data_IF_364121476347
#
_entry.id   IF_364121476347
#
_cell.length_a   1.000
_cell.length_b   1.000
_cell.length_c   1.000
_cell.angle_alpha   90.00
_cell.angle_beta   90.00
_cell.angle_gamma   90.00
#
_symmetry.space_group_name_H-M   'P 1'
#
loop_
_entity.id
_entity.type
_entity.pdbx_description
1 polymer ?
#
# COMPACT_ATOMS: atom_id res chain seq x y z
N UNK A 1 51.92 11.97 -1.50
CA UNK A 1 52.51 12.16 0.11
C UNK A 1 52.08 11.22 1.14
N UNK A 2 52.12 10.69 1.97
CA UNK A 2 51.89 9.67 2.88
C UNK A 2 50.24 8.97 3.33
N UNK A 3 50.95 7.72 2.97
CA UNK A 3 51.17 6.62 3.59
C UNK A 3 50.93 6.77 4.73
N UNK A 4 50.07 5.85 5.80
CA UNK A 4 50.43 5.04 7.18
C UNK A 4 49.20 4.26 7.66
N UNK A 5 49.32 3.10 7.29
CA UNK A 5 49.78 2.09 7.94
C UNK A 5 49.49 1.91 9.29
N UNK A 6 48.34 0.96 9.82
CA UNK A 6 48.76 0.19 11.19
C UNK A 6 47.71 -1.02 11.20
N UNK A 7 47.41 -2.23 11.35
CA UNK A 7 47.92 -3.36 11.42
C UNK A 7 48.01 -3.55 12.67
N UNK A 8 47.45 -4.22 13.53
CA UNK A 8 47.44 -5.41 14.81
C UNK A 8 46.16 -5.38 15.70
N UNK A 9 46.14 -6.55 16.12
CA UNK A 9 46.24 -7.99 16.03
C UNK A 9 45.49 -8.52 17.35
N UNK A 10 44.63 -9.73 16.72
CA UNK A 10 44.72 -10.81 17.28
C UNK A 10 44.36 -11.14 19.09
N UNK A 11 43.50 -12.27 19.23
CA UNK A 11 43.65 -13.43 19.84
C UNK A 11 42.56 -13.06 21.17
N UNK A 12 41.81 -13.91 21.36
CA UNK A 12 41.54 -15.12 22.34
C UNK A 12 40.59 -15.70 22.23
N UNK A 13 40.60 -16.85 21.92
CA UNK A 13 39.64 -18.10 22.01
C UNK A 13 39.57 -18.45 23.63
N UNK A 14 38.50 -18.81 24.02
CA UNK A 14 38.39 -19.36 25.41
C UNK A 14 37.02 -20.49 25.19
N UNK A 15 37.62 -21.57 25.23
CA UNK A 15 36.98 -22.83 25.21
C UNK A 15 36.32 -23.03 26.75
N UNK A 16 34.99 -23.51 27.21
CA UNK A 16 34.49 -23.77 28.36
C UNK A 16 33.61 -25.39 27.78
N UNK A 17 33.98 -26.20 27.92
CA UNK A 17 33.62 -27.55 27.75
C UNK A 17 32.90 -27.68 29.21
N UNK A 18 31.58 -28.84 28.56
CA UNK A 18 31.34 -29.80 29.44
C UNK A 18 30.03 -29.14 30.57
N UNK A 19 28.96 -29.54 30.62
CA UNK A 19 28.51 -30.82 31.50
C UNK A 19 27.49 -31.44 30.38
N UNK A 20 27.32 -32.78 30.28
CA UNK A 20 25.62 -33.40 29.79
C UNK A 20 25.20 -33.75 31.42
N UNK A 21 24.33 -33.78 31.64
CA UNK A 21 23.67 -35.50 32.15
C UNK A 21 22.20 -35.77 30.95
N UNK A 22 22.33 -36.95 30.79
CA UNK A 22 21.73 -38.35 30.16
C UNK A 22 19.91 -37.87 30.49
N UNK A 23 19.59 -38.29 29.42
CA UNK A 23 18.33 -38.89 29.09
C UNK A 23 16.69 -38.53 30.13
N UNK A 24 16.21 -38.25 29.60
CA UNK A 24 14.74 -39.04 29.04
C UNK A 24 13.71 -39.23 27.97
N UNK A 25 13.41 -39.90 27.30
CA UNK A 25 12.99 -39.79 25.90
C UNK A 25 11.58 -39.63 26.73
N UNK A 26 10.69 -38.45 25.97
CA UNK A 26 9.41 -38.24 26.03
C UNK A 26 8.72 -37.93 24.26
N UNK A 27 8.36 -38.82 24.05
CA UNK A 27 7.63 -39.13 22.24
C UNK A 27 6.80 -37.71 22.71
N UNK A 28 7.08 -36.08 22.30
CA UNK A 28 5.70 -35.92 21.70
C UNK A 28 5.86 -35.20 20.67
N UNK A 29 4.45 -35.17 20.12
CA UNK A 29 4.52 -34.93 18.27
C UNK A 29 4.97 -34.03 17.98
N UNK A 30 5.30 -34.08 16.71
CA UNK A 30 6.09 -32.86 16.20
C UNK A 30 4.14 -31.63 15.51
N UNK A 31 3.79 -30.90 16.64
CA UNK A 31 3.26 -29.94 15.95
C UNK A 31 4.32 -29.31 15.18
N UNK A 32 4.04 -29.74 13.69
CA UNK A 32 4.60 -28.04 12.65
C UNK A 32 3.55 -26.89 13.03
N UNK A 33 4.29 -26.06 13.29
CA UNK A 33 4.03 -24.49 13.11
C UNK A 33 2.89 -24.13 11.66
N UNK A 34 1.79 -25.03 11.78
CA UNK A 34 0.95 -24.54 10.43
C UNK A 34 0.92 -23.02 10.58
N UNK A 35 1.68 -21.83 9.76
CA UNK A 35 1.73 -20.94 9.39
C UNK A 35 0.73 -20.52 8.31
N UNK A 36 -0.53 -20.69 8.71
CA UNK A 36 -1.80 -20.07 8.71
C UNK A 36 -1.98 -18.74 8.81
N UNK A 37 -0.56 -17.92 8.15
CA UNK A 37 -1.06 -16.22 8.05
C UNK A 37 -2.41 -16.37 6.63
N UNK A 38 -3.32 -17.04 7.14
CA UNK A 38 -4.49 -16.71 7.25
C UNK A 38 -4.38 -15.09 6.82
N UNK A 39 -4.73 -14.28 5.26
CA UNK A 39 -4.74 -13.07 5.37
C UNK A 39 -6.15 -13.12 6.29
N UNK A 40 -6.27 -12.54 7.41
CA UNK A 40 -7.74 -11.86 8.02
C UNK A 40 -7.88 -10.71 7.29
N UNK A 41 -9.19 -11.32 6.74
CA UNK A 41 -10.10 -10.22 5.89
C UNK A 41 -10.16 -9.07 6.43
N UNK A 42 -9.70 -8.18 5.60
CA UNK A 42 -9.36 -6.25 6.80
C UNK A 42 -10.86 -6.07 6.38
N UNK A 43 -11.92 -6.80 6.75
CA UNK A 43 -13.03 -6.03 7.02
C UNK A 43 -13.43 -5.49 8.10
N UNK A 44 -12.72 -5.48 8.70
CA UNK A 44 -12.42 -4.68 10.49
C UNK A 44 -11.71 -3.99 10.11
N UNK A 45 -11.57 -3.11 9.72
CA UNK A 45 -10.37 -2.04 9.34
C UNK A 45 -10.48 -1.25 8.45
N UNK A 46 -10.72 0.28 9.26
CA UNK A 46 -10.74 1.43 8.42
C UNK A 46 -10.17 1.34 6.96
N UNK A 47 -10.64 1.28 5.40
CA UNK A 47 -10.15 1.13 4.64
C UNK A 47 -10.23 2.41 3.54
N UNK A 48 -9.45 2.73 2.21
CA UNK A 48 -9.83 3.09 1.30
C UNK A 48 -9.96 1.92 0.13
N UNK A 49 -11.23 1.63 -0.78
CA UNK A 49 -11.14 0.36 -2.06
C UNK A 49 -11.54 1.62 -3.35
N UNK A 50 -10.93 1.28 -4.20
CA UNK A 50 -11.03 1.63 -5.59
C UNK A 50 -12.18 0.76 -6.10
N UNK A 51 -13.16 1.27 -6.63
CA UNK A 51 -14.11 0.89 -6.83
C UNK A 51 -13.77 0.04 -8.77
N UNK A 52 -13.26 0.96 -9.54
CA UNK A 52 -12.82 -0.12 -10.33
C UNK A 52 -11.66 -0.01 -10.83
N UNK A 53 -10.89 -1.26 -10.68
CA UNK A 53 -9.25 -1.89 -10.51
C UNK A 53 -8.41 -1.49 -12.03
N UNK A 54 -9.64 -1.12 -12.80
CA UNK A 54 -9.11 -1.31 -14.41
C UNK A 54 -9.36 0.15 -15.57
N UNK A 55 -9.16 1.14 -15.11
CA UNK A 55 -9.86 2.32 -15.82
C UNK A 55 -8.99 2.68 -17.21
N UNK A 56 -9.27 3.28 -18.09
CA UNK A 56 -9.63 3.76 -19.62
C UNK A 56 -8.28 5.45 -19.30
N UNK A 57 -7.31 5.26 -20.22
CA UNK A 57 -6.77 6.66 -20.65
C UNK A 57 -7.29 7.97 -20.43
N UNK A 58 -8.76 7.93 -20.95
CA UNK A 58 -9.77 8.64 -21.21
C UNK A 58 -10.37 8.95 -20.01
N UNK A 59 -10.65 8.38 -19.26
CA UNK A 59 -10.89 8.65 -17.55
C UNK A 59 -10.53 9.33 -17.18
N UNK A 60 -11.48 10.72 -16.26
CA UNK A 60 -10.86 11.81 -15.76
C UNK A 60 -10.87 11.42 -14.44
N UNK A 61 -11.28 10.56 -14.04
CA UNK A 61 -11.67 10.36 -12.65
C UNK A 61 -11.71 8.97 -12.06
N UNK A 62 -10.66 8.79 -10.74
CA UNK A 62 -10.85 7.34 -10.40
C UNK A 62 -11.35 7.34 -9.17
N UNK A 63 -12.75 6.51 -8.94
CA UNK A 63 -13.62 6.14 -7.71
C UNK A 63 -13.01 5.29 -6.83
N UNK A 64 -13.10 5.80 -5.75
CA UNK A 64 -12.49 5.04 -3.94
C UNK A 64 -13.97 4.87 -2.87
N UNK A 65 -13.90 4.23 -2.48
CA UNK A 65 -14.96 4.31 -1.03
C UNK A 65 -14.30 3.94 -0.18
N UNK A 66 -13.89 4.97 0.96
CA UNK A 66 -13.93 4.71 2.28
C UNK A 66 -14.48 4.13 3.16
N UNK A 67 -14.24 2.87 3.35
CA UNK A 67 -15.74 2.29 4.53
C UNK A 67 -14.84 2.36 6.09
N UNK A 68 -15.97 2.56 6.68
CA UNK A 68 -15.48 2.59 8.17
C UNK A 68 -16.15 1.84 8.90
N UNK A 69 -15.41 0.61 9.44
CA UNK A 69 -15.88 -0.07 10.33
C UNK A 69 -16.35 0.06 11.73
N UNK A 70 -15.38 0.85 12.33
CA UNK A 70 -15.29 1.60 13.45
C UNK A 70 -16.72 1.61 14.08
N UNK A 71 -17.18 2.17 15.70
CA UNK A 71 -18.09 2.54 16.10
C UNK A 71 -18.13 4.00 16.47
N UNK A 72 -17.20 4.94 15.83
CA UNK A 72 -17.13 6.15 15.87
C UNK A 72 -16.88 6.78 14.30
N UNK A 73 -17.30 8.47 14.46
CA UNK A 73 -17.08 8.85 12.84
C UNK A 73 -15.08 9.36 12.73
N UNK A 74 -15.07 8.73 11.64
CA UNK A 74 -13.92 9.17 11.02
C UNK A 74 -13.86 10.19 9.93
N UNK A 75 -13.03 11.34 9.92
CA UNK A 75 -12.85 12.47 9.34
C UNK A 75 -11.51 12.38 7.86
N UNK A 76 -11.96 13.19 7.06
CA UNK A 76 -10.86 12.97 5.83
C UNK A 76 -11.28 14.57 4.96
N UNK A 77 -10.29 15.08 4.54
CA UNK A 77 -10.09 16.04 3.50
C UNK A 77 -10.14 16.07 2.70
N UNK A 78 -10.11 17.62 1.72
CA UNK A 78 -10.19 17.23 -0.16
C UNK A 78 -9.12 16.26 -0.69
N UNK A 79 -8.24 16.24 0.28
CA UNK A 79 -6.56 15.98 -0.63
C UNK A 79 -6.27 14.77 -0.87
N UNK A 80 -5.51 14.29 -1.86
CA UNK A 80 -5.41 12.89 -1.99
C UNK A 80 -4.04 12.99 -2.63
N UNK A 81 -3.29 11.80 -3.20
CA UNK A 81 -2.39 12.00 -4.21
C UNK A 81 -2.32 10.66 -4.94
N UNK A 82 -1.66 10.79 -6.20
CA UNK A 82 -1.50 9.93 -7.06
C UNK A 82 -0.21 9.22 -7.15
N UNK A 83 0.01 8.12 -7.37
CA UNK A 83 1.45 7.67 -7.07
C UNK A 83 1.16 6.54 -8.43
N UNK A 84 2.59 6.59 -9.17
CA UNK A 84 2.74 5.37 -10.36
C UNK A 84 4.03 4.47 -9.72
N UNK A 85 3.27 3.32 -10.08
CA UNK A 85 4.71 2.39 -9.61
C UNK A 85 5.90 2.38 -10.78
N UNK A 86 7.49 2.63 -10.59
CA UNK A 86 8.18 2.72 -11.50
C UNK A 86 9.39 1.89 -10.76
N UNK A 87 9.90 0.55 -11.45
CA UNK A 87 10.81 -0.14 -11.15
C UNK A 87 10.91 -1.10 -9.39
N UNK A 88 9.51 -1.10 -9.48
CA UNK A 88 9.24 -1.54 -7.77
C UNK A 88 9.30 -0.52 -6.79
N UNK A 89 9.02 0.52 -7.31
CA UNK A 89 8.72 1.74 -6.16
C UNK A 89 7.60 2.49 -6.37
N UNK A 90 6.95 3.20 -5.81
CA UNK A 90 5.97 4.27 -5.92
C UNK A 90 6.44 5.54 -5.79
N UNK A 91 6.18 6.73 -6.58
CA UNK A 91 6.40 7.70 -7.09
C UNK A 91 5.42 8.71 -7.28
N UNK A 92 4.73 9.82 -6.76
CA UNK A 92 4.42 10.51 -6.61
C UNK A 92 4.04 11.49 -8.21
N UNK A 93 2.97 11.19 -8.75
CA UNK A 93 2.74 12.03 -10.11
C UNK A 93 2.57 13.53 -9.44
N UNK A 94 2.78 14.39 -9.58
CA UNK A 94 2.99 15.56 -9.52
C UNK A 94 1.47 15.91 -9.84
N UNK A 95 0.81 17.08 -9.46
CA UNK A 95 -0.10 18.43 -9.98
C UNK A 95 0.20 18.73 -10.66
N UNK A 96 -0.54 19.61 -11.59
CA UNK A 96 0.01 21.21 -11.92
C UNK A 96 0.20 22.20 -10.73
N UNK A 97 0.51 22.95 -11.32
CA UNK A 97 1.35 23.88 -10.04
C UNK A 97 -0.23 25.03 -9.48
N UNK A 98 -0.65 25.06 -10.41
CA UNK A 98 -2.29 25.90 -10.26
C UNK A 98 -3.18 25.17 -9.56
N UNK A 99 -2.82 23.92 -9.30
CA UNK A 99 -3.73 22.88 -8.51
C UNK A 99 -3.78 23.13 -7.00
N UNK A 100 -5.08 23.18 -6.21
CA UNK A 100 -4.90 23.34 -4.53
C UNK A 100 -6.06 22.17 -4.36
N UNK A 101 -6.07 21.65 -3.01
CA UNK A 101 -7.08 21.38 -2.51
C UNK A 101 -7.92 22.17 -1.30
N UNK A 102 -9.60 22.48 -1.07
CA UNK A 102 -9.63 23.24 -0.46
C UNK A 102 -10.10 22.71 0.86
N UNK A 103 -9.41 23.02 1.96
CA UNK A 103 -9.72 23.02 3.26
C UNK A 103 -10.73 22.39 4.01
N UNK A 104 -11.55 21.69 3.12
CA UNK A 104 -12.84 20.96 3.64
C UNK A 104 -12.64 19.70 4.20
N UNK A 105 -12.74 19.57 5.73
CA UNK A 105 -13.25 18.64 6.57
C UNK A 105 -14.64 17.85 5.76
N UNK A 106 -14.85 16.46 6.06
CA UNK A 106 -15.57 15.37 5.62
C UNK A 106 -15.67 14.85 6.48
N UNK A 107 -17.28 13.80 6.38
CA UNK A 107 -17.41 12.98 7.74
C UNK A 107 -17.51 11.37 7.25
N UNK A 108 -16.93 10.33 7.49
CA UNK A 108 -17.58 9.43 7.44
C UNK A 108 -18.34 8.61 8.85
N UNK A 109 -19.52 8.68 8.74
CA UNK A 109 -20.41 7.84 9.98
C UNK A 109 -19.53 6.82 10.62
N UNK A 110 -20.01 6.71 11.97
CA UNK A 110 -20.11 4.80 12.46
C UNK A 110 -20.45 3.89 11.85
N UNK A 111 -19.61 2.98 11.36
CA UNK A 111 -20.15 1.62 10.46
C UNK A 111 -20.51 2.31 9.07
N UNK A 112 -20.34 3.46 8.63
CA UNK A 112 -20.50 3.86 7.09
C UNK A 112 -19.53 3.97 5.75
N UNK A 113 -20.15 4.10 4.98
CA UNK A 113 -19.43 4.50 4.04
C UNK A 113 -19.01 5.83 2.83
N UNK A 114 -18.44 6.47 2.19
CA UNK A 114 -18.19 7.86 1.99
C UNK A 114 -17.67 7.44 0.35
N UNK A 115 -18.05 7.98 -1.23
CA UNK A 115 -17.61 7.73 -2.21
C UNK A 115 -16.82 9.15 -2.03
N UNK A 116 -15.06 8.71 -2.29
CA UNK A 116 -14.16 9.74 -2.91
C UNK A 116 -13.44 10.29 -4.30
N UNK A 117 -13.37 10.99 -4.89
CA UNK A 117 -12.78 11.14 -5.89
C UNK A 117 -11.30 11.33 -6.36
N UNK A 118 -10.78 10.70 -6.82
CA UNK A 118 -9.14 11.08 -7.65
C UNK A 118 -9.52 11.71 -9.11
N UNK A 119 -9.16 12.87 -8.83
CA UNK A 119 -9.09 13.81 -10.22
C UNK A 119 -8.08 13.70 -11.11
N UNK A 120 -7.59 12.11 -12.13
CA UNK A 120 -6.41 11.97 -12.86
C UNK A 120 -6.51 12.55 -14.12
N UNK A 121 -7.62 13.28 -14.49
CA UNK A 121 -7.57 13.97 -16.13
C UNK A 121 -6.25 14.95 -15.84
N UNK A 122 -6.48 15.88 -14.70
CA UNK A 122 -5.18 16.51 -14.94
C UNK A 122 -3.56 16.03 -14.91
N UNK A 123 -3.38 14.67 -14.86
CA UNK A 123 -2.47 14.69 -14.34
C UNK A 123 -1.79 13.91 -15.76
N UNK A 124 -0.47 14.21 -16.52
CA UNK A 124 0.56 13.51 -17.00
C UNK A 124 -0.01 11.52 -17.11
N UNK A 125 -0.92 11.24 -17.67
CA UNK A 125 -0.88 9.49 -17.66
C UNK A 125 -0.20 8.83 -18.59
N UNK A 126 0.25 7.75 -18.26
CA UNK A 126 0.74 6.79 -19.28
C UNK A 126 -0.06 5.36 -18.67
N UNK A 127 -0.16 4.58 -19.39
CA UNK A 127 -0.30 3.36 -18.94
C UNK A 127 0.53 2.68 -17.94
N UNK A 128 -0.09 2.18 -16.84
CA UNK A 128 1.04 1.67 -15.85
C UNK A 128 -0.25 1.28 -14.60
N UNK A 129 0.43 1.02 -13.36
CA UNK A 129 0.29 0.44 -12.44
C UNK A 129 -0.36 1.95 -11.29
N UNK A 130 -1.13 2.24 -10.54
CA UNK A 130 -1.35 3.64 -10.30
C UNK A 130 -1.84 3.09 -8.89
N UNK A 131 -1.64 3.89 -7.67
CA UNK A 131 -2.69 4.11 -6.62
C UNK A 131 -2.80 5.26 -6.38
N UNK A 132 -3.90 5.38 -5.73
CA UNK A 132 -4.64 6.58 -4.87
C UNK A 132 -4.34 6.28 -3.41
N UNK A 133 -3.69 7.42 -3.21
CA UNK A 133 -3.19 7.76 -1.38
C UNK A 133 -3.96 8.78 -0.65
N UNK A 134 -5.15 8.45 0.45
CA UNK A 134 -5.08 9.41 1.17
C UNK A 134 -5.07 9.52 2.66
N UNK A 135 -5.37 10.81 3.09
CA UNK A 135 -4.96 10.70 4.67
C UNK A 135 -6.83 10.19 5.51
N UNK A 136 -6.83 9.95 5.97
CA UNK A 136 -8.30 9.50 6.87
C UNK A 136 -8.09 9.50 8.47
N UNK A 137 -8.45 10.46 9.03
CA UNK A 137 -8.15 10.39 10.60
C UNK A 137 -6.84 10.03 11.02
N UNK A 138 -5.95 10.57 10.46
CA UNK A 138 -4.40 10.61 10.26
C UNK A 138 -4.15 9.79 10.06
N UNK A 139 -4.63 8.93 9.27
CA UNK A 139 -4.03 6.94 8.68
C UNK A 139 -3.91 7.92 7.35
N UNK A 140 -2.70 7.31 6.59
CA UNK A 140 -2.61 6.80 5.58
C UNK A 140 -2.84 6.05 4.54
N UNK A 141 -3.93 5.83 4.21
CA UNK A 141 -5.00 4.98 3.44
C UNK A 141 -4.66 4.84 1.83
N UNK A 142 -4.25 3.85 0.97
CA UNK A 142 -3.92 3.92 -0.25
C UNK A 142 -4.85 2.20 -0.83
N UNK A 143 -5.29 2.47 -2.49
CA UNK A 143 -5.32 1.18 -2.61
C UNK A 143 -5.46 1.40 -4.41
N UNK A 144 -4.80 0.15 -5.00
CA UNK A 144 -4.09 0.28 -6.75
C UNK A 144 -5.21 0.26 -7.34
N UNK A 145 -4.72 0.97 -8.77
CA UNK A 145 -5.74 0.44 -10.06
C UNK A 145 -4.74 0.48 -11.39
N UNK A 146 -5.31 0.11 -12.37
CA UNK A 146 -4.18 0.13 -13.47
C UNK A 146 -4.85 0.92 -14.77
N UNK A 147 -4.34 1.70 -14.92
CA UNK A 147 -4.76 2.59 -16.30
C UNK A 147 -3.86 1.85 -17.80
N UNK A 148 -4.87 1.84 -18.62
CA UNK A 148 -4.94 0.96 -19.82
C UNK A 148 -4.24 1.80 -21.13
N UNK A 149 -3.72 0.98 -21.76
CA UNK A 149 -3.12 1.50 -23.21
C UNK A 149 -4.41 1.57 -23.95
N UNK A 150 -5.45 2.51 -24.59
CA UNK A 150 -6.24 2.47 -25.27
C UNK A 150 -7.64 2.00 -24.79
N UNK A 151 -8.55 2.34 -25.87
CA UNK A 151 -9.94 1.72 -25.86
C UNK A 151 -9.70 0.41 -27.27
N UNK A 152 -9.82 -0.61 -26.61
CA UNK A 152 -10.23 -1.44 -28.16
C UNK A 152 -11.77 -1.25 -28.24
N UNK A 153 -11.85 -0.52 -29.23
CA UNK A 153 -13.96 -0.35 -29.90
C UNK A 153 -13.43 -1.71 -30.67
N UNK A 154 -14.82 -2.19 -30.39
CA UNK A 154 -14.46 -3.32 -31.10
C UNK A 154 -15.11 -3.48 -32.59
N UNK A 155 -13.92 -3.62 -33.52
CA UNK A 155 -14.30 -3.51 -35.10
C UNK A 155 -15.19 -4.20 -35.71
N UNK A 156 -16.50 -4.42 -34.86
CA UNK A 156 -17.46 -4.97 -35.73
C UNK A 156 -18.50 -4.74 -35.45
N UNK A 157 -18.72 -3.08 -35.49
CA UNK A 157 -19.84 -2.89 -36.05
C UNK A 157 -20.40 -2.68 -37.44
N UNK A 158 -19.68 -2.64 -38.36
CA UNK A 158 -19.70 -2.07 -39.54
C UNK A 158 -19.55 -3.42 -40.56
N UNK A 159 -20.41 -4.11 -40.68
CA UNK A 159 -20.89 -5.52 -41.68
C UNK A 159 -22.20 -5.46 -41.70
#
# INVERSE_FOLDING_TARGET
MNKAKYLFLLIAALAFASCRPTARQAVADAEQPTDNTEAATSADTLRLVIIDKSISRIDSVVQARIINPNDYDVNYGQEYAIERETDGHWQQVPFPKNIGFTSVLSTVAAHGSATVYGHIGLLHRTPGHYRLTKQIDGRTLSDDFYIRSGIKFPTEIYR
#
